data_IF_218533722950
#
_entry.id   IF_218533722950
#
_cell.length_a   1.000
_cell.length_b   1.000
_cell.length_c   1.000
_cell.angle_alpha   90.00
_cell.angle_beta   90.00
_cell.angle_gamma   90.00
#
_symmetry.space_group_name_H-M   'P 1'
#
loop_
_entity.id
_entity.type
_entity.pdbx_description
1 polymer ?
#
# COMPACT_ATOMS: atom_id res chain seq x y z
N UNK A 1 9.77 -5.68 8.97
CA UNK A 1 9.84 -4.73 7.92
C UNK A 1 10.39 -5.26 6.15
N UNK A 2 9.01 -4.99 5.78
CA UNK A 2 8.98 -6.03 4.55
C UNK A 2 10.19 -5.72 3.30
N UNK A 3 10.01 -4.32 3.43
CA UNK A 3 10.78 -4.16 1.94
C UNK A 3 11.46 -2.50 2.32
N UNK A 4 11.47 -2.17 1.27
CA UNK A 4 11.90 -0.73 0.70
C UNK A 4 11.02 0.23 -0.33
N UNK A 5 10.49 0.85 -0.01
CA UNK A 5 9.36 1.95 -1.43
C UNK A 5 10.36 2.78 -2.19
N UNK A 6 10.81 2.83 -3.16
CA UNK A 6 11.18 3.37 -4.24
C UNK A 6 10.71 4.51 -4.61
N UNK A 7 9.32 4.90 -4.69
CA UNK A 7 8.06 5.54 -4.82
C UNK A 7 7.97 6.32 -3.88
N UNK A 8 7.78 7.91 -4.23
CA UNK A 8 7.16 8.86 -3.17
C UNK A 8 5.85 8.16 -3.31
N UNK A 9 5.27 8.65 -1.79
CA UNK A 9 4.07 8.34 -1.42
C UNK A 9 2.98 9.62 -1.45
N UNK A 10 2.08 9.33 -2.64
CA UNK A 10 1.12 10.23 -2.38
C UNK A 10 -0.30 10.51 -2.14
N UNK A 11 -0.45 9.43 -1.01
CA UNK A 11 -1.69 9.27 -0.64
C UNK A 11 -1.48 8.82 0.97
N UNK A 12 -2.76 9.09 2.08
CA UNK A 12 -2.52 8.54 3.29
C UNK A 12 -3.40 7.60 3.65
N UNK A 13 -3.13 6.95 4.37
CA UNK A 13 -4.45 5.94 4.42
C UNK A 13 -5.62 6.32 5.15
N UNK A 14 -6.43 5.91 5.17
CA UNK A 14 -7.93 6.38 5.75
C UNK A 14 -8.23 8.45 5.63
N UNK A 15 -7.64 9.11 4.13
CA UNK A 15 -7.95 10.15 3.85
C UNK A 15 -8.98 9.74 3.14
N UNK A 16 -10.25 9.40 2.95
CA UNK A 16 -11.43 9.95 1.75
C UNK A 16 -11.27 10.48 0.79
N UNK A 17 -11.17 10.40 -0.39
CA UNK A 17 -11.32 11.69 -1.75
C UNK A 17 -12.41 12.27 -1.67
N UNK A 18 -13.54 12.23 -0.60
CA UNK A 18 -14.44 12.84 -0.59
C UNK A 18 -14.35 14.34 -0.74
N UNK A 19 -13.17 14.83 0.34
CA UNK A 19 -12.29 15.84 -0.58
C UNK A 19 -10.95 15.65 -1.33
N UNK A 20 -11.55 15.85 -2.42
CA UNK A 20 -9.55 16.18 -3.40
C UNK A 20 -9.01 16.79 -3.09
N UNK A 21 -8.07 16.49 -1.81
CA UNK A 21 -6.79 17.19 -1.85
C UNK A 21 -6.23 17.10 -2.71
N UNK A 22 -5.75 18.33 -3.56
CA UNK A 22 -5.50 18.19 -4.74
C UNK A 22 -3.45 17.65 -4.80
N UNK A 23 -3.14 17.61 -3.47
CA UNK A 23 -1.71 17.28 -3.65
C UNK A 23 -1.70 16.83 -1.88
N UNK A 24 -1.38 16.29 -1.19
CA UNK A 24 -0.51 15.96 0.41
C UNK A 24 -0.55 17.31 0.87
N UNK A 25 -1.14 17.82 2.23
CA UNK A 25 -0.94 18.74 2.70
C UNK A 25 0.39 19.01 2.78
N UNK A 26 0.63 20.47 2.93
CA UNK A 26 2.07 21.09 2.92
C UNK A 26 2.47 20.59 4.00
N UNK A 27 2.04 20.50 4.95
CA UNK A 27 2.30 20.34 6.44
C UNK A 27 2.75 18.63 6.46
N UNK A 28 2.88 17.79 5.58
CA UNK A 28 3.41 16.31 5.49
C UNK A 28 4.45 16.37 4.19
N UNK A 29 4.51 17.26 3.88
CA UNK A 29 6.07 18.14 2.80
C UNK A 29 6.46 19.06 3.48
N UNK A 30 6.31 19.44 4.91
CA UNK A 30 7.38 20.41 5.51
C UNK A 30 8.55 19.60 5.60
N UNK A 31 9.30 20.40 4.98
CA UNK A 31 10.99 20.10 5.15
C UNK A 31 11.62 20.16 7.08
N UNK A 32 11.08 19.31 7.48
CA UNK A 32 11.35 19.13 8.94
C UNK A 32 11.21 17.80 9.90
N UNK A 33 9.95 16.88 9.37
CA UNK A 33 9.75 15.72 9.39
C UNK A 33 10.91 14.13 9.07
N UNK A 34 10.99 13.48 9.16
CA UNK A 34 11.79 12.70 8.75
C UNK A 34 12.23 11.96 7.15
N UNK A 35 13.13 12.33 6.76
CA UNK A 35 13.56 11.73 5.62
C UNK A 35 12.45 10.31 5.22
N UNK A 36 12.97 9.55 5.83
CA UNK A 36 11.86 7.97 6.09
C UNK A 36 11.29 7.75 6.97
N UNK A 37 9.98 7.29 6.66
CA UNK A 37 8.87 6.99 7.33
C UNK A 37 8.67 5.58 7.30
N UNK A 38 7.99 5.05 7.76
CA UNK A 38 7.51 3.84 7.88
C UNK A 38 5.67 3.49 7.55
N UNK A 39 5.35 2.72 6.43
CA UNK A 39 4.13 3.14 5.99
C UNK A 39 3.91 1.45 5.39
N UNK A 40 2.86 0.91 5.97
CA UNK A 40 2.24 -0.66 5.57
C UNK A 40 1.79 -0.76 4.36
N UNK A 41 1.64 0.37 3.46
CA UNK A 41 0.97 0.43 2.03
C UNK A 41 2.38 -0.53 1.08
N UNK A 42 2.27 -0.96 0.06
CA UNK A 42 2.97 -1.33 -0.80
C UNK A 42 2.79 -0.38 -1.77
N UNK A 43 3.98 -0.21 -2.42
CA UNK A 43 4.42 0.99 -3.25
C UNK A 43 3.80 0.37 -4.51
N UNK A 44 3.25 0.67 -5.40
CA UNK A 44 2.71 0.76 -6.72
C UNK A 44 3.64 0.12 -7.71
N UNK A 45 4.92 0.53 -7.68
CA UNK A 45 5.87 0.92 -8.35
C UNK A 45 7.45 0.67 -7.53
N UNK A 46 8.43 -0.23 -7.90
CA UNK A 46 9.30 0.13 -7.34
C UNK A 46 9.59 -0.54 -5.49
N UNK A 47 8.53 -1.36 -5.15
CA UNK A 47 8.75 -1.96 -3.94
C UNK A 47 9.88 -2.90 -4.04
N UNK A 48 10.86 -2.88 -3.43
CA UNK A 48 11.97 -3.75 -2.57
C UNK A 48 11.94 -4.47 -1.72
N UNK A 49 11.61 -6.00 -2.03
CA UNK A 49 11.17 -6.83 -1.00
C UNK A 49 12.42 -7.24 -0.09
N UNK A 50 12.02 -7.99 0.74
CA UNK A 50 13.30 -8.67 1.90
C UNK A 50 13.07 -10.00 2.00
N UNK A 51 13.62 -10.92 0.77
CA UNK A 51 13.80 -12.27 1.10
C UNK A 51 13.16 -12.76 2.07
N UNK A 52 13.51 -12.74 3.12
CA UNK A 52 12.55 -13.48 4.06
C UNK A 52 10.86 -13.25 4.18
N UNK A 53 10.30 -12.07 4.07
CA UNK A 53 9.39 -11.24 4.01
C UNK A 53 8.36 -11.84 2.99
N UNK A 54 8.66 -11.71 1.64
CA UNK A 54 8.18 -12.13 0.22
C UNK A 54 8.18 -13.89 0.63
N UNK A 55 9.11 -14.57 0.92
CA UNK A 55 9.20 -15.96 1.19
C UNK A 55 7.62 -16.20 2.15
N UNK A 56 8.21 -15.47 2.99
CA UNK A 56 6.49 -15.63 4.07
C UNK A 56 5.59 -15.19 3.29
N UNK A 57 5.18 -14.22 2.66
CA UNK A 57 4.22 -14.36 2.09
C UNK A 57 3.42 -15.27 0.77
N UNK A 58 4.70 -15.73 0.49
CA UNK A 58 4.37 -17.04 -0.67
C UNK A 58 3.69 -18.04 0.13
N UNK A 59 4.56 -18.41 0.98
CA UNK A 59 4.14 -19.71 1.75
C UNK A 59 2.14 -19.64 2.10
N UNK A 60 1.98 -18.30 2.49
CA UNK A 60 1.02 -17.90 3.09
C UNK A 60 -0.32 -17.61 1.87
N UNK A 61 0.15 -16.75 0.87
CA UNK A 61 -0.59 -17.04 -0.07
C UNK A 61 -1.54 -18.18 -0.86
N UNK A 62 -0.42 -19.04 -0.75
CA UNK A 62 -0.60 -20.77 -1.11
C UNK A 62 -1.74 -21.29 -0.09
N UNK A 63 -1.58 -21.04 1.12
CA UNK A 63 -3.05 -21.23 1.89
C UNK A 63 -3.85 -20.92 2.07
N UNK A 64 -4.33 -19.56 1.33
CA UNK A 64 -5.24 -18.83 1.00
C UNK A 64 -6.24 -19.03 -0.18
N UNK A 65 -7.22 -19.21 0.34
CA UNK A 65 -8.46 -19.24 -1.63
C UNK A 65 -8.91 -18.51 -1.65
N UNK A 66 -7.97 -17.80 -3.18
CA UNK A 66 -7.19 -16.47 -3.59
C UNK A 66 -9.09 -16.25 -4.12
N UNK A 67 -9.95 -17.27 -4.32
CA UNK A 67 -11.08 -17.38 -5.39
C UNK A 67 -12.15 -17.21 -4.34
N UNK A 68 -12.04 -17.36 -3.40
CA UNK A 68 -13.24 -16.55 -2.16
C UNK A 68 -13.04 -15.45 -2.01
N UNK A 69 -13.79 -15.05 -2.48
CA UNK A 69 -14.37 -13.54 -2.40
C UNK A 69 -15.20 -13.04 -1.06
N UNK A 70 -15.33 -13.85 -0.21
CA UNK A 70 -15.54 -13.90 0.72
C UNK A 70 -14.57 -13.64 2.10
N UNK A 71 -13.85 -14.15 1.94
CA UNK A 71 -12.61 -14.12 2.54
C UNK A 71 -11.71 -12.84 2.56
N UNK A 72 -12.49 -11.78 1.68
CA UNK A 72 -11.58 -10.81 1.65
C UNK A 72 -9.98 -10.29 1.38
N UNK A 73 -9.63 -9.86 0.08
CA UNK A 73 -8.56 -10.01 -0.14
C UNK A 73 -7.83 -8.44 0.20
N UNK A 74 -8.62 -7.43 1.27
CA UNK A 74 -7.74 -6.77 2.10
C UNK A 74 -8.13 -6.94 3.53
N UNK A 75 -7.17 -5.82 4.40
CA UNK A 75 -8.24 -5.87 5.94
C UNK A 75 -9.61 -5.55 5.87
N UNK A 76 -9.94 -6.51 7.07
CA UNK A 76 -11.52 -6.37 7.28
C UNK A 76 -11.99 -4.85 7.69
N UNK A 77 -12.81 -4.71 7.09
CA UNK A 77 -13.96 -3.00 7.42
C UNK A 77 -13.14 -1.89 7.08
N UNK A 78 -11.82 -1.89 5.81
CA UNK A 78 -12.06 -0.85 5.21
C UNK A 78 -12.63 -1.11 4.35
N UNK A 79 -13.25 0.81 3.73
CA UNK A 79 -14.04 1.05 2.77
C UNK A 79 -13.32 0.21 1.23
N UNK A 80 -12.40 0.33 1.29
CA UNK A 80 -11.45 -0.31 0.07
C UNK A 80 -11.63 -1.75 -0.06
N UNK A 81 -12.35 -2.33 0.72
CA UNK A 81 -12.75 -4.05 0.74
C UNK A 81 -14.30 -3.79 -0.31
N UNK A 82 -14.77 -2.92 0.11
CA UNK A 82 -16.32 -3.27 -0.42
C UNK A 82 -16.01 -2.94 -1.87
N UNK A 83 -15.22 -1.57 -2.30
CA UNK A 83 -15.22 -0.88 -3.51
C UNK A 83 -13.97 -2.02 -4.07
N UNK A 84 -13.32 -2.73 -3.83
CA UNK A 84 -12.36 -3.24 -4.21
C UNK A 84 -13.38 -4.73 -5.60
N UNK A 85 -14.00 -5.04 -4.09
CA UNK A 85 -15.17 -6.21 -4.28
C UNK A 85 -16.16 -5.71 -5.14
N UNK A 86 -17.00 -4.82 -4.89
CA UNK A 86 -17.76 -4.33 -6.67
C UNK A 86 -17.14 -3.62 -7.78
N UNK A 87 -15.48 -3.05 -8.00
CA UNK A 87 -14.76 -2.54 -8.82
C UNK A 87 -14.70 -3.96 -9.67
N UNK A 88 -13.66 -4.82 -9.11
CA UNK A 88 -12.74 -6.02 -9.71
C UNK A 88 -13.67 -7.42 -9.72
N UNK A 89 -14.44 -7.59 -8.59
CA UNK A 89 -14.74 -8.92 -8.77
C UNK A 89 -14.08 -10.15 -8.46
N UNK A 90 -12.84 -9.62 -8.19
CA UNK A 90 -11.87 -10.95 -7.94
C UNK A 90 -11.05 -10.51 -6.76
N UNK A 91 -10.35 -11.73 -6.47
CA UNK A 91 -9.37 -11.79 -5.27
C UNK A 91 -7.83 -11.72 -6.13
N UNK A 92 -7.92 -11.83 -7.32
CA UNK A 92 -7.00 -12.40 -8.50
C UNK A 92 -5.16 -11.22 -8.12
N UNK A 93 -5.73 -10.08 -7.47
CA UNK A 93 -4.08 -9.34 -7.67
C UNK A 93 -3.67 -9.45 -6.03
N UNK A 94 -2.37 -10.22 -6.60
CA UNK A 94 -1.43 -10.13 -5.24
C UNK A 94 -1.11 -9.13 -4.61
N UNK A 95 -1.28 -8.08 -4.90
CA UNK A 95 -0.96 -6.94 -4.14
C UNK A 95 -1.18 -6.84 -2.31
N UNK A 96 -2.96 -6.32 -3.31
CA UNK A 96 -4.28 -6.39 -2.01
C UNK A 96 -3.37 -7.65 -1.12
N UNK A 97 -3.91 -8.51 -1.59
CA UNK A 97 -3.39 -9.63 -0.39
C UNK A 97 -2.36 -9.12 0.48
N UNK A 98 -1.10 -8.76 -0.30
CA UNK A 98 0.59 -8.32 0.52
C UNK A 98 0.22 -7.37 1.19
N UNK A 99 -0.80 -6.43 0.88
CA UNK A 99 -1.00 -5.42 1.63
C UNK A 99 -1.90 -5.73 3.34
N UNK A 100 -2.82 -6.96 2.90
CA UNK A 100 -3.58 -7.34 3.99
C UNK A 100 -2.59 -8.14 5.12
N UNK A 101 -1.35 -8.86 4.08
CA UNK A 101 -1.02 -9.97 5.15
C UNK A 101 0.25 -9.02 5.73
N UNK A 102 0.52 -7.69 5.45
CA UNK A 102 1.29 -7.13 5.96
C UNK A 102 1.00 -6.66 7.34
N UNK A 103 -0.44 -5.72 6.96
CA UNK A 103 -1.05 -4.89 8.37
C UNK A 103 -1.27 -6.30 9.20
N UNK A 104 -1.95 -7.46 8.82
CA UNK A 104 -2.05 -9.02 9.96
C UNK A 104 -0.55 -8.77 10.64
N UNK A 105 0.37 -9.24 10.36
CA UNK A 105 1.96 -9.38 10.66
C UNK A 105 2.40 -8.22 11.52
N UNK A 106 1.69 -6.65 11.19
CA UNK A 106 2.30 -5.28 11.56
C UNK A 106 3.64 -5.20 10.96
N UNK A 107 3.96 -5.30 9.70
CA UNK A 107 4.72 -5.41 8.79
C UNK A 107 4.54 -3.75 8.25
N UNK A 108 5.51 -2.88 7.77
CA UNK A 108 6.16 -1.70 7.19
C UNK A 108 7.22 -1.92 6.12
N UNK A 109 6.93 -0.96 5.07
CA UNK A 109 8.03 -0.57 3.82
C UNK A 109 8.57 0.42 4.36
N UNK A 110 9.91 0.88 4.78
CA UNK A 110 10.48 1.82 4.36
C UNK A 110 10.23 2.91 3.33
N UNK A 111 9.80 4.31 3.32
CA UNK A 111 9.39 5.09 2.56
C UNK A 111 10.25 6.49 2.18
N UNK A 112 10.67 7.35 1.33
CA UNK A 112 11.30 8.35 1.14
C UNK A 112 10.47 9.45 1.27
N UNK A 113 10.77 10.99 1.67
CA UNK A 113 10.04 12.09 1.60
C UNK A 113 11.02 12.72 1.47
N UNK A 114 11.84 12.32 -0.14
CA UNK A 114 12.81 13.43 -0.24
C UNK A 114 12.37 14.84 -0.47
N UNK A 115 12.82 15.70 -0.37
CA UNK A 115 13.10 17.40 -0.65
C UNK A 115 12.16 17.43 -2.59
N UNK A 116 11.30 18.58 -2.79
CA UNK A 116 10.83 18.81 -4.33
C UNK A 116 10.09 17.26 -5.07
N UNK A 117 9.38 16.47 -3.90
CA UNK A 117 9.02 15.33 -4.47
C UNK A 117 9.85 14.45 -5.03
N UNK A 118 11.13 14.53 -5.01
CA UNK A 118 11.95 13.38 -5.89
C UNK A 118 11.59 11.95 -5.13
N UNK A 119 11.74 11.08 -6.14
CA UNK A 119 11.81 9.44 -5.84
C UNK A 119 12.77 8.74 -6.70
N UNK A 120 12.69 7.43 -6.17
CA UNK A 120 13.70 6.79 -7.31
C UNK A 120 13.19 5.63 -8.14
N UNK A 121 11.67 6.09 -7.97
CA UNK A 121 10.38 5.76 -9.42
C UNK A 121 9.46 6.24 -8.99
N UNK A 122 9.04 6.55 -10.05
CA UNK A 122 7.83 7.82 -10.15
C UNK A 122 6.52 7.23 -11.15
N UNK A 123 5.56 7.02 -10.60
CA UNK A 123 4.28 6.59 -10.91
C UNK A 123 2.92 6.79 -10.48
N UNK A 124 2.56 7.13 -11.29
CA UNK A 124 1.21 7.73 -11.55
C UNK A 124 0.28 6.76 -10.45
N UNK A 125 -0.59 7.15 -9.24
CA UNK A 125 -1.48 5.98 -8.59
C UNK A 125 -2.43 7.07 -8.54
N UNK A 126 -3.88 6.50 -9.49
CA UNK A 126 -5.25 6.69 -9.26
C UNK A 126 -5.38 6.84 -8.01
N UNK A 127 -6.60 7.77 -7.98
CA UNK A 127 -7.40 7.80 -6.61
C UNK A 127 -8.36 7.02 -6.11
N UNK A 128 -7.97 6.23 -5.15
CA UNK A 128 -9.05 4.99 -5.28
C UNK A 128 -8.12 3.70 -5.69
N UNK A 129 -7.64 3.45 -6.27
CA UNK A 129 -6.37 2.50 -6.44
C UNK A 129 -5.84 1.95 -5.64
N UNK A 130 -6.59 0.77 -5.17
CA UNK A 130 -6.31 0.15 -4.33
C UNK A 130 -6.33 0.22 -2.12
N UNK A 131 -6.85 1.80 -2.30
CA UNK A 131 -7.94 2.53 -1.16
C UNK A 131 -8.69 2.98 -1.49
#
# INVERSE_FOLDING_TARGET
MFGLSLQHQHTVLGQRTSFRIRSIGKELNETGAPVFFKYQLLGTWGAVFFPEHWHAFLKWIAAVKIDDMEAGCTPSGLVSTQWWMERYRTGRIWETWFIRFSFERGWYSLYTNFPNREAFAVSYRESGLNF
#
